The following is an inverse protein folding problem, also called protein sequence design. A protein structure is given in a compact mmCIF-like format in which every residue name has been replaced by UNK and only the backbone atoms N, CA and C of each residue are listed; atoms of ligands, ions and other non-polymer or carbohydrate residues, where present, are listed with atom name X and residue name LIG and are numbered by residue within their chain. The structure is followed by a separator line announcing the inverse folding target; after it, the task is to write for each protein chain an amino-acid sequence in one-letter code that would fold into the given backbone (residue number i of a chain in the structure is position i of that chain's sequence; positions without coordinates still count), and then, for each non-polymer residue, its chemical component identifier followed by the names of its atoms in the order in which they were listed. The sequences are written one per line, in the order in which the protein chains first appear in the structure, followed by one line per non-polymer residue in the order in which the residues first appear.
data_IF_592456172777
#
_entry.id   IF_592456172777
#
_cell.length_a   1.000
_cell.length_b   1.000
_cell.length_c   1.000
_cell.angle_alpha   90.00
_cell.angle_beta   90.00
_cell.angle_gamma   90.00
#
_symmetry.space_group_name_H-M   'P 1'
#
loop_
_entity.id
_entity.type
_entity.pdbx_description
1 polymer ?
#
# COMPACT_ATOMS: atom_id res chain seq x y z
N UNK A 1 -7.34 15.31 0.62
CA UNK A 1 -5.85 14.18 1.33
C UNK A 1 -6.22 13.59 2.81
N UNK A 2 -7.17 14.16 3.32
CA UNK A 2 -7.33 13.19 4.72
C UNK A 2 -8.07 12.18 4.75
N UNK A 3 -8.73 11.94 4.01
CA UNK A 3 -9.52 10.55 3.90
C UNK A 3 -8.17 9.20 3.62
N UNK A 4 -6.99 9.53 2.81
CA UNK A 4 -5.80 8.68 2.65
C UNK A 4 -5.16 8.29 3.85
N UNK A 5 -5.17 9.33 4.97
CA UNK A 5 -4.54 9.67 6.03
C UNK A 5 -5.11 8.65 6.75
N UNK A 6 -6.73 9.04 7.07
CA UNK A 6 -7.44 8.21 8.31
C UNK A 6 -7.85 6.85 7.99
N UNK A 7 -8.56 6.83 6.53
CA UNK A 7 -8.74 5.70 6.43
C UNK A 7 -7.99 4.82 4.97
N UNK A 8 -7.08 4.52 5.47
CA UNK A 8 -5.52 3.81 4.10
C UNK A 8 -6.21 2.99 3.47
N UNK A 9 -6.40 2.60 2.21
CA UNK A 9 -6.99 1.41 1.88
C UNK A 9 -5.48 0.87 1.52
N UNK A 10 -4.89 1.62 0.52
CA UNK A 10 -3.96 0.88 0.35
C UNK A 10 -3.09 -0.14 0.89
N UNK A 11 -2.80 -1.50 0.83
CA UNK A 11 -1.54 -1.56 1.79
C UNK A 11 -0.02 -1.14 2.32
N UNK A 12 0.49 -0.52 0.89
CA UNK A 12 1.40 0.51 1.18
C UNK A 12 1.10 1.68 2.14
N UNK A 13 0.10 2.24 1.65
CA UNK A 13 -0.21 3.21 2.78
C UNK A 13 -0.98 3.09 4.04
N UNK A 14 -1.01 2.22 4.20
CA UNK A 14 -1.03 1.71 5.67
C UNK A 14 0.44 1.69 6.56
N UNK A 15 0.99 0.72 5.89
CA UNK A 15 2.03 0.93 6.02
C UNK A 15 3.11 1.84 6.62
N UNK A 16 2.76 2.81 5.59
CA UNK A 16 3.53 4.15 5.75
C UNK A 16 2.75 4.54 6.68
N UNK A 17 1.53 4.79 7.18
CA UNK A 17 0.85 5.46 7.80
C UNK A 17 1.02 4.57 9.69
N UNK A 18 1.42 3.36 9.63
CA UNK A 18 1.61 2.84 10.77
C UNK A 18 3.00 3.35 11.07
N UNK A 19 4.20 3.46 10.40
CA UNK A 19 5.48 3.56 10.39
C UNK A 19 5.55 5.27 10.95
N UNK A 20 4.48 5.95 11.47
CA UNK A 20 4.51 7.45 11.53
C UNK A 20 4.17 7.46 13.31
N UNK A 21 5.62 7.90 13.71
CA UNK A 21 5.43 8.40 15.03
C UNK A 21 4.78 9.06 15.99
N UNK A 22 3.96 8.57 17.07
CA UNK A 22 3.46 9.74 18.16
C UNK A 22 3.78 9.49 19.17
N UNK A 23 4.06 10.96 19.14
CA UNK A 23 4.33 12.02 20.69
C UNK A 23 4.17 10.78 21.72
N UNK A 24 2.96 10.52 22.02
CA UNK A 24 2.65 9.65 23.50
C UNK A 24 3.39 8.40 23.40
N UNK A 25 4.22 8.61 24.30
CA UNK A 25 5.22 6.68 24.75
C UNK A 25 4.54 5.79 25.21
N UNK A 26 3.31 5.95 25.51
CA UNK A 26 2.29 4.77 26.16
C UNK A 26 2.10 4.46 24.31
N UNK A 27 1.59 5.28 23.38
CA UNK A 27 0.61 4.56 22.40
C UNK A 27 1.32 4.10 21.24
N UNK A 28 1.04 3.20 21.02
CA UNK A 28 1.77 1.76 19.65
C UNK A 28 0.79 2.00 18.95
N UNK A 29 1.30 2.32 17.47
CA UNK A 29 0.25 1.62 16.58
C UNK A 29 0.75 0.08 15.97
N UNK A 30 -0.04 -0.58 15.32
CA UNK A 30 -0.08 -1.71 15.43
C UNK A 30 1.15 -1.75 14.12
N UNK A 31 2.36 -2.24 13.88
CA UNK A 31 3.14 -2.65 13.01
C UNK A 31 2.08 -2.85 11.59
N UNK A 32 2.37 -2.31 10.60
CA UNK A 32 2.07 -3.30 9.78
C UNK A 32 3.51 -4.23 9.08
N UNK A 33 3.37 -5.60 8.84
CA UNK A 33 4.59 -6.54 8.18
C UNK A 33 4.76 -5.86 6.97
N UNK A 34 6.01 -5.05 6.17
CA UNK A 34 6.04 -5.29 5.12
C UNK A 34 7.17 -6.29 5.14
N UNK A 35 7.29 -6.94 3.72
CA UNK A 35 8.42 -8.14 3.62
C UNK A 35 9.15 -7.33 2.54
N UNK A 36 10.37 -7.30 2.66
CA UNK A 36 11.51 -7.39 1.50
C UNK A 36 11.54 -6.01 0.95
N UNK A 37 12.92 -5.96 0.09
CA UNK A 37 13.02 -4.12 0.16
C UNK A 37 13.08 -3.43 -1.19
N UNK A 38 13.36 -2.68 -1.17
CA UNK A 38 13.05 -1.37 -2.19
C UNK A 38 13.17 -2.21 -3.60
N UNK A 39 12.45 -2.19 -4.65
CA UNK A 39 12.62 -2.64 -6.20
C UNK A 39 13.10 -1.76 -6.70
N UNK A 40 13.86 -1.87 -7.90
CA UNK A 40 15.32 -0.96 -8.89
C UNK A 40 13.77 -0.15 -8.89
N UNK A 41 13.93 0.99 -9.46
CA UNK A 41 13.39 2.50 -10.19
C UNK A 41 13.19 2.40 -11.34
N UNK A 42 14.40 2.18 -11.88
CA UNK A 42 14.37 1.69 -13.70
C UNK A 42 14.18 0.32 -13.52
N UNK A 43 12.90 0.37 -15.19
CA UNK A 43 12.60 -1.22 -15.49
C UNK A 43 11.62 -1.51 -14.83
N UNK A 44 10.66 -1.14 -14.16
CA UNK A 44 9.62 -1.51 -13.35
C UNK A 44 8.32 -2.93 -13.70
N UNK A 45 8.48 -3.33 -12.64
CA UNK A 45 7.49 -4.67 -13.42
C UNK A 45 6.25 -4.69 -14.23
N UNK A 46 6.19 -5.04 -15.02
CA UNK A 46 4.60 -4.86 -15.61
C UNK A 46 3.13 -4.94 -14.76
N UNK A 47 3.44 -5.61 -13.87
CA UNK A 47 2.69 -5.86 -12.49
C UNK A 47 2.61 -5.02 -11.14
N UNK A 48 1.96 -4.82 -10.12
CA UNK A 48 1.65 -3.80 -9.29
C UNK A 48 3.20 -3.69 -8.81
N UNK A 49 3.65 -2.83 -8.32
CA UNK A 49 5.46 -2.44 -7.55
C UNK A 49 5.36 -2.97 -6.64
N UNK A 50 4.41 -2.95 -5.77
CA UNK A 50 4.16 -3.49 -3.98
C UNK A 50 4.07 -4.96 -3.77
N UNK A 51 3.65 -5.52 -5.49
CA UNK A 51 3.49 -7.26 -5.08
C UNK A 51 4.97 -7.54 -4.19
N UNK A 52 5.76 -7.56 -4.34
CA UNK A 52 7.17 -8.38 -3.78
C UNK A 52 6.97 -8.25 -2.13
N UNK A 53 6.42 -6.80 -1.53
CA UNK A 53 6.36 -6.06 -0.46
C UNK A 53 5.15 -6.06 -0.09
N UNK A 54 3.94 -6.97 -0.44
CA UNK A 54 2.43 -6.21 -0.26
C UNK A 54 1.97 -7.44 0.85
N UNK A 55 1.73 -7.67 2.09
CA UNK A 55 1.29 -8.56 3.01
C UNK A 55 0.30 -9.30 2.29
N UNK A 56 -1.09 -9.21 1.18
CA UNK A 56 -1.76 -9.55 0.38
C UNK A 56 -1.82 -9.66 -0.59
N UNK A 57 -0.14 -9.70 -1.07
CA UNK A 57 -0.28 -10.02 -2.40
C UNK A 57 -0.58 -11.28 -2.42
N UNK A 58 -0.79 -11.76 -3.96
CA UNK A 58 -0.94 -13.10 -4.12
C UNK A 58 -0.22 -13.79 -5.54
N UNK A 59 -0.34 -14.54 -5.74
CA UNK A 59 -0.40 -15.09 -8.11
C UNK A 59 -1.55 -14.43 -8.52
N UNK A 60 -2.86 -13.76 -8.65
CA UNK A 60 -3.60 -13.01 -9.11
C UNK A 60 -3.02 -11.71 -9.28
N UNK A 61 -2.02 -10.84 -8.22
CA UNK A 61 -1.41 -9.78 -8.57
C UNK A 61 -0.73 -9.82 -9.72
N UNK A 62 0.18 -10.53 -9.83
CA UNK A 62 1.42 -11.09 -10.74
C UNK A 62 1.14 -11.29 -11.76
N UNK A 63 0.25 -11.98 -12.03
CA UNK A 63 -0.56 -12.32 -13.51
C UNK A 63 -1.05 -11.44 -14.08
N UNK A 64 -1.43 -10.10 -13.41
CA UNK A 64 -2.32 -8.88 -14.18
C UNK A 64 -1.71 -7.80 -14.49
N UNK A 65 -1.74 -6.86 -15.36
CA UNK A 65 -0.72 -5.74 -15.58
C UNK A 65 -1.58 -5.07 -14.27
N UNK A 66 -0.27 -3.87 -13.73
CA UNK A 66 -0.35 -2.56 -12.84
C UNK A 66 -1.45 -2.28 -12.71
N UNK A 67 -2.33 -1.95 -11.56
CA UNK A 67 -3.76 -1.97 -11.29
C UNK A 67 -3.98 -0.91 -11.84
N UNK A 68 -5.07 -0.01 -12.45
CA UNK A 68 -5.34 1.38 -13.17
C UNK A 68 -5.87 1.94 -11.50
N UNK A 69 -5.56 3.47 -11.64
CA UNK A 69 -6.36 3.95 -11.00
C UNK A 69 -7.44 4.82 -10.90
N UNK A 70 -8.32 4.03 -9.93
CA UNK A 70 -9.87 3.88 -9.65
C UNK A 70 -10.48 5.20 -8.35
N UNK A 71 -11.35 5.46 -8.82
CA UNK A 71 -11.94 6.34 -7.20
C UNK A 71 -13.37 5.40 -6.40
N UNK A 72 -12.60 5.22 -5.44
CA UNK A 72 -13.02 3.91 -4.66
C UNK A 72 -14.26 4.46 -3.45
N UNK A 73 -14.17 5.78 -3.78
CA UNK A 73 -15.14 6.71 -2.83
C UNK A 73 -15.18 8.03 -3.48
N UNK A 74 -15.87 9.13 -2.86
CA UNK A 74 -15.75 10.41 -3.54
C UNK A 74 -14.65 10.94 -3.18
N UNK A 75 -13.20 11.69 -4.18
CA UNK A 75 -11.78 12.18 -3.57
C UNK A 75 -10.84 11.38 -3.25
N UNK A 76 -11.54 10.15 -3.16
CA UNK A 76 -10.14 8.83 -2.89
C UNK A 76 -10.07 7.67 -4.31
N UNK A 77 -9.06 7.58 -4.32
CA UNK A 77 -8.30 6.66 -5.53
C UNK A 77 -7.45 5.93 -4.80
N UNK A 78 -7.27 4.69 -5.40
CA UNK A 78 -6.19 3.35 -5.19
C UNK A 78 -6.20 2.72 -6.70
N UNK A 79 -4.87 2.64 -6.53
CA UNK A 79 -4.73 1.49 -7.49
C UNK A 79 -3.88 -0.12 -7.09
N UNK A 80 -5.77 -0.42 -6.78
CA UNK A 80 -5.38 -1.97 -6.33
C UNK A 80 -5.79 -3.07 -6.82
N UNK A 81 -5.43 -4.64 -6.70
CA UNK A 81 -6.05 -5.77 -7.28
C UNK A 81 -7.06 -5.86 -6.47
N UNK A 82 -7.04 -6.06 -4.87
CA UNK A 82 -7.39 -6.51 -3.94
C UNK A 82 -8.73 -5.11 -3.42
N UNK A 83 -9.32 -4.09 -4.58
CA UNK A 83 -10.07 -3.07 -4.08
C UNK A 83 -11.14 -3.25 -5.36
#
# INVERSE_FOLDING_TARGET
AEGVIQEPLHPYTRALIAAVPVPDPTYKREPVEIKGDVSAPIDPPSYCRFLPRCPIGDATCKGLPHPSLKEVRAGHFVACHKL
#
